data_IF_595909127481
#
_entry.id   IF_595909127481
#
_cell.length_a   1.000
_cell.length_b   1.000
_cell.length_c   1.000
_cell.angle_alpha   90.00
_cell.angle_beta   90.00
_cell.angle_gamma   90.00
#
_symmetry.space_group_name_H-M   'P 1'
#
loop_
_entity.id
_entity.type
_entity.pdbx_description
1 polymer ?
#
# COMPACT_ATOMS: atom_id res chain seq x y z
N UNK A 1 5.23 13.06 5.02
CA UNK A 1 6.11 13.27 5.94
C UNK A 1 5.03 12.18 7.01
N UNK A 2 5.52 10.87 6.43
CA UNK A 2 4.84 9.91 7.26
C UNK A 2 5.57 8.55 7.83
N UNK A 3 5.73 8.33 9.03
CA UNK A 3 6.82 7.56 8.64
C UNK A 3 6.71 6.06 8.27
N UNK A 4 7.17 5.67 7.58
CA UNK A 4 7.18 4.55 6.90
C UNK A 4 8.57 3.26 7.51
N UNK A 5 7.81 2.36 7.97
CA UNK A 5 8.28 1.36 8.67
C UNK A 5 9.05 0.44 7.14
N UNK A 6 8.63 -0.19 6.49
CA UNK A 6 8.99 -0.93 5.53
C UNK A 6 8.57 -0.84 4.14
N UNK A 7 9.08 -1.19 3.06
CA UNK A 7 8.74 -0.74 2.02
C UNK A 7 9.26 -2.41 0.62
N UNK A 8 8.05 -2.87 0.31
CA UNK A 8 8.14 -3.51 -0.64
C UNK A 8 7.67 -3.64 -2.22
N UNK A 9 8.53 -3.59 -3.11
CA UNK A 9 8.03 -3.81 -4.78
C UNK A 9 8.23 -5.50 -5.24
N UNK A 10 6.65 -5.44 -6.14
CA UNK A 10 6.51 -6.77 -6.23
C UNK A 10 6.04 -6.59 -7.78
N UNK A 11 5.94 -7.60 -8.74
CA UNK A 11 5.51 -8.20 -10.08
C UNK A 11 3.60 -7.96 -9.70
N UNK A 12 2.71 -7.72 -10.19
CA UNK A 12 1.65 -7.25 -10.18
C UNK A 12 0.49 -9.35 -10.56
N UNK A 13 1.56 -9.65 -11.01
CA UNK A 13 1.18 -10.78 -12.26
C UNK A 13 0.69 -10.44 -13.55
N UNK A 14 0.07 -8.44 -13.37
CA UNK A 14 -0.46 -7.90 -14.79
C UNK A 14 0.53 -7.55 -15.35
N UNK A 15 0.66 -7.81 -16.79
CA UNK A 15 1.99 -7.21 -17.62
C UNK A 15 1.71 -5.46 -17.14
N UNK A 16 2.72 -4.80 -17.40
CA UNK A 16 2.90 -3.33 -17.29
C UNK A 16 2.64 -2.88 -15.27
N UNK A 17 2.13 -3.66 -14.94
CA UNK A 17 1.86 -3.02 -13.45
C UNK A 17 2.54 -3.79 -12.15
N UNK A 18 2.98 -3.16 -11.57
CA UNK A 18 3.89 -3.18 -10.17
C UNK A 18 3.18 -3.08 -9.12
N UNK A 19 3.30 -3.96 -8.23
CA UNK A 19 2.41 -3.91 -6.32
C UNK A 19 3.17 -3.59 -5.57
N UNK A 20 3.09 -1.98 -5.07
CA UNK A 20 3.84 -1.16 -4.43
C UNK A 20 3.38 -1.79 -2.98
N UNK A 21 3.77 -2.21 -1.70
CA UNK A 21 3.32 -2.43 -0.53
C UNK A 21 3.95 -1.64 0.36
N UNK A 22 3.38 -0.86 1.48
CA UNK A 22 4.34 0.28 2.44
C UNK A 22 3.99 -0.12 3.82
N UNK A 23 4.45 0.08 4.88
CA UNK A 23 3.51 -0.36 6.48
C UNK A 23 3.89 1.04 6.56
N UNK A 24 2.96 1.49 7.24
CA UNK A 24 3.06 3.09 8.00
C UNK A 24 2.53 2.60 9.39
N UNK A 25 2.95 3.34 10.56
CA UNK A 25 2.81 3.28 11.85
C UNK A 25 2.05 5.18 11.86
N UNK A 26 0.54 4.93 11.71
CA UNK A 26 -0.12 6.06 11.63
C UNK A 26 -1.90 5.40 12.48
N UNK A 27 -2.49 6.41 12.34
CA UNK A 27 -3.57 5.91 13.18
C UNK A 27 -4.99 5.99 11.82
N UNK A 28 -6.00 5.73 11.59
CA UNK A 28 -6.75 5.02 10.29
C UNK A 28 -7.11 6.11 9.59
N UNK A 29 -7.05 7.83 10.01
CA UNK A 29 -7.28 9.15 9.38
C UNK A 29 -6.35 9.51 8.81
N UNK A 30 -4.68 9.37 9.25
CA UNK A 30 -3.78 9.56 8.74
C UNK A 30 -3.44 8.36 7.36
N UNK A 31 -3.72 7.06 7.79
CA UNK A 31 -3.77 5.80 6.22
C UNK A 31 -4.62 6.28 5.22
N UNK A 32 -5.70 6.88 5.75
CA UNK A 32 -7.20 7.20 4.72
C UNK A 32 -6.26 8.82 4.04
N UNK A 33 -5.64 9.67 4.75
CA UNK A 33 -4.79 10.92 3.97
C UNK A 33 -4.16 9.94 2.91
N UNK A 34 -2.92 8.84 3.48
CA UNK A 34 -2.32 8.70 2.61
C UNK A 34 -2.88 7.87 1.41
N UNK A 35 -3.95 7.23 1.62
CA UNK A 35 -4.03 6.20 0.07
C UNK A 35 -5.03 7.67 -0.80
N UNK A 36 -5.88 8.64 0.08
CA UNK A 36 -5.68 9.59 -1.09
C UNK A 36 -5.30 10.13 -1.72
N UNK A 37 -3.92 10.55 -1.20
CA UNK A 37 -2.80 11.30 -2.27
C UNK A 37 -2.29 10.17 -3.31
N UNK A 38 -2.55 8.56 -2.94
CA UNK A 38 -1.93 8.06 -4.05
C UNK A 38 -2.84 7.89 -4.91
N UNK A 39 -4.30 7.82 -4.93
CA UNK A 39 -5.30 8.00 -5.90
C UNK A 39 -5.29 9.25 -6.71
N UNK A 40 -4.34 10.10 -6.46
CA UNK A 40 -3.93 11.20 -7.23
C UNK A 40 -3.29 11.48 -8.22
N UNK A 41 -2.18 10.12 -7.83
CA UNK A 41 -0.87 10.44 -8.95
C UNK A 41 -1.08 9.45 -9.92
N UNK A 42 -0.33 9.60 -10.64
CA UNK A 42 -0.48 9.07 -12.49
C UNK A 42 0.35 7.86 -12.10
N UNK A 43 -0.45 6.92 -12.91
CA UNK A 43 0.67 5.30 -12.82
C UNK A 43 0.09 4.35 -11.71
N UNK A 44 -0.87 5.19 -10.93
CA UNK A 44 -1.67 4.34 -9.48
C UNK A 44 -3.12 4.07 -10.46
N UNK A 45 -2.76 2.77 -10.49
CA UNK A 45 -4.08 2.13 -11.04
C UNK A 45 -5.07 1.60 -9.55
N UNK A 46 -4.97 1.94 -8.23
CA UNK A 46 -5.73 1.64 -6.95
C UNK A 46 -4.85 1.05 -6.17
N UNK A 47 -5.42 1.70 -4.98
CA UNK A 47 -5.04 1.90 -3.46
C UNK A 47 -5.76 1.14 -2.45
N UNK A 48 -5.34 0.06 -1.87
CA UNK A 48 -5.85 -0.92 -0.68
C UNK A 48 -4.72 0.07 0.89
N UNK A 49 -5.80 -0.30 1.18
CA UNK A 49 -5.22 -0.04 3.20
C UNK A 49 -5.51 -1.30 3.76
N UNK A 50 -4.62 -1.98 4.39
CA UNK A 50 -4.60 -3.12 5.43
C UNK A 50 -4.57 -2.61 7.22
N UNK A 51 -5.87 -2.67 7.74
CA UNK A 51 -4.81 -3.21 9.17
C UNK A 51 -4.78 -3.73 9.90
N UNK A 52 -3.46 -3.67 10.23
CA UNK A 52 -2.82 -5.01 11.51
C UNK A 52 -3.54 -5.87 11.88
N UNK A 53 -5.29 -5.63 11.95
CA UNK A 53 -6.01 -6.79 12.79
C UNK A 53 -6.84 -7.77 12.12
N UNK A 54 -6.45 -7.62 10.35
CA UNK A 54 -7.40 -8.42 10.03
C UNK A 54 -6.95 -8.96 8.25
N UNK A 55 -5.64 -9.23 8.53
CA UNK A 55 -5.20 -10.02 7.08
C UNK A 55 -3.29 -10.06 7.39
N UNK A 56 -3.11 -11.73 7.75
CA UNK A 56 -2.25 -12.34 7.66
C UNK A 56 -2.77 -12.70 6.20
N UNK A 57 -2.15 -12.45 4.75
CA UNK A 57 -2.34 -13.26 3.66
C UNK A 57 -0.59 -13.18 3.57
N UNK A 58 0.01 -14.18 4.02
CA UNK A 58 1.13 -14.26 3.38
C UNK A 58 1.25 -14.27 1.68
N UNK A 59 1.61 -13.27 1.03
CA UNK A 59 2.04 -13.20 -0.33
C UNK A 59 3.55 -14.70 -0.38
N UNK A 60 2.74 -15.84 -0.68
CA UNK A 60 3.51 -17.10 -0.98
C UNK A 60 4.76 -17.01 -2.23
N UNK A 61 5.18 -17.82 -2.35
CA UNK A 61 6.97 -17.26 -2.39
C UNK A 61 6.67 -18.29 -3.99
#
# INVERSE_FOLDING_TARGET
>A
NVPIEGLALHPSGTAGLSRLTFVLKADAATADRVAQQFHKMIGVRSVMVLADGDSTTEAAR
#
